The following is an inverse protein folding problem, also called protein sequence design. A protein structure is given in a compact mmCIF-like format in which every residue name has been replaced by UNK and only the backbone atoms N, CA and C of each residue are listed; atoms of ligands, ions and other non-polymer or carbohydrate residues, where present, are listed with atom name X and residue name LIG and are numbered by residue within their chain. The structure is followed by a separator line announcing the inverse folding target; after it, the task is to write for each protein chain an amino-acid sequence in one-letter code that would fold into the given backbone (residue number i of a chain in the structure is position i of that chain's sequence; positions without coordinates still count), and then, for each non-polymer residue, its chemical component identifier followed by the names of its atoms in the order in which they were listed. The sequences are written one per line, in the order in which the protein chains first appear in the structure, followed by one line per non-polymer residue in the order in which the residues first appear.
data_IF_610676676312
#
_entry.id   IF_610676676312
#
_cell.length_a   1.000
_cell.length_b   1.000
_cell.length_c   1.000
_cell.angle_alpha   90.00
_cell.angle_beta   90.00
_cell.angle_gamma   90.00
#
_symmetry.space_group_name_H-M   'P 1'
#
loop_
_entity.id
_entity.type
_entity.pdbx_description
1 polymer ?
#
# COMPACT_ATOMS: atom_id res chain seq x y z
N UNK A 1 9.63 15.46 27.89
CA UNK A 1 8.52 16.45 27.12
C UNK A 1 7.57 15.99 26.35
N UNK A 2 6.49 15.77 26.93
CA UNK A 2 5.20 14.93 26.36
C UNK A 2 4.71 15.52 24.67
N UNK A 3 5.30 14.40 24.00
CA UNK A 3 5.55 14.75 22.58
C UNK A 3 4.00 14.57 22.28
N UNK A 4 2.65 15.40 22.12
CA UNK A 4 1.79 15.65 21.33
C UNK A 4 1.95 15.19 19.82
N UNK A 5 1.38 14.00 19.70
CA UNK A 5 1.36 13.10 18.23
C UNK A 5 -0.04 13.67 17.84
N UNK A 6 0.60 14.42 16.81
CA UNK A 6 -0.76 15.23 15.60
C UNK A 6 -1.45 13.87 15.01
N UNK A 7 -2.44 14.05 15.19
CA UNK A 7 -3.50 12.87 15.10
C UNK A 7 -4.19 13.18 13.43
N UNK A 8 -3.65 14.08 12.85
CA UNK A 8 -4.16 14.89 11.56
C UNK A 8 -3.10 13.98 10.52
N UNK A 9 -4.13 13.17 10.13
CA UNK A 9 -3.32 12.42 8.61
C UNK A 9 -2.48 13.38 7.76
N UNK A 10 -1.33 13.28 6.98
CA UNK A 10 -0.56 13.40 5.95
C UNK A 10 -1.48 14.19 5.11
N UNK A 11 -1.01 15.40 4.47
CA UNK A 11 -1.47 15.97 3.13
C UNK A 11 -1.06 16.02 1.66
N UNK A 12 -2.00 15.23 0.69
CA UNK A 12 -1.21 15.27 -0.84
C UNK A 12 -1.44 16.46 -1.29
N UNK A 13 -0.65 16.57 -2.15
CA UNK A 13 -0.26 17.62 -2.68
C UNK A 13 0.22 17.65 -4.02
N UNK A 14 -0.50 18.49 -5.18
CA UNK A 14 0.74 18.48 -6.05
C UNK A 14 1.57 19.96 -6.25
N UNK A 15 2.86 19.31 -6.76
CA UNK A 15 3.85 20.10 -7.11
C UNK A 15 4.00 21.14 -8.24
N UNK A 16 4.36 22.30 -8.43
CA UNK A 16 4.37 22.69 -9.79
C UNK A 16 4.56 22.17 -10.81
N UNK A 17 5.45 21.11 -11.18
CA UNK A 17 6.30 20.14 -11.91
C UNK A 17 5.01 18.54 -12.06
N UNK A 18 3.97 19.23 -11.63
CA UNK A 18 2.90 17.89 -11.97
C UNK A 18 3.11 16.72 -10.55
N UNK A 19 4.41 16.35 -10.19
CA UNK A 19 4.54 16.04 -9.39
C UNK A 19 3.46 15.37 -8.23
N UNK A 20 2.98 14.37 -7.77
CA UNK A 20 1.72 14.12 -7.03
C UNK A 20 2.58 13.59 -5.74
N UNK A 21 2.98 14.12 -4.25
CA UNK A 21 3.38 14.04 -2.94
C UNK A 21 2.51 13.81 -1.92
N UNK A 22 2.86 12.86 -0.83
CA UNK A 22 1.56 12.74 0.46
C UNK A 22 2.99 13.05 1.16
N UNK A 23 2.65 14.22 2.20
CA UNK A 23 3.58 14.39 3.52
C UNK A 23 2.99 14.84 4.42
N UNK A 24 3.26 14.52 5.36
CA UNK A 24 3.54 15.58 6.97
C UNK A 24 3.87 14.72 8.45
N UNK A 25 3.80 14.87 9.48
CA UNK A 25 4.19 14.61 10.64
C UNK A 25 4.04 13.24 10.85
N UNK A 26 3.12 13.07 10.68
CA UNK A 26 2.05 11.40 10.90
C UNK A 26 2.95 10.52 10.37
N UNK A 27 3.71 10.58 9.15
CA UNK A 27 4.71 9.36 8.99
C UNK A 27 6.00 10.02 8.64
N UNK A 28 5.90 11.08 9.03
CA UNK A 28 7.40 11.71 9.59
C UNK A 28 8.41 11.39 8.20
N UNK A 29 7.07 11.88 6.82
CA UNK A 29 8.45 11.81 5.18
C UNK A 29 7.61 12.05 4.31
N UNK A 30 7.91 12.38 3.18
CA UNK A 30 7.79 13.11 2.37
C UNK A 30 7.15 11.52 0.95
N UNK A 31 6.25 11.34 0.61
CA UNK A 31 6.10 9.82 0.09
C UNK A 31 5.59 10.87 -1.71
N UNK A 32 6.56 10.63 -2.64
CA UNK A 32 6.32 10.85 -4.06
C UNK A 32 5.58 9.38 -4.71
N UNK A 33 4.29 10.07 -4.90
CA UNK A 33 3.27 9.16 -5.57
C UNK A 33 3.32 9.08 -6.80
N UNK A 34 3.32 10.00 -7.20
CA UNK A 34 3.50 10.19 -8.83
C UNK A 34 4.73 11.43 -9.01
N UNK A 35 5.71 10.59 -10.53
CA UNK A 35 6.66 11.31 -10.82
C UNK A 35 6.21 12.89 -11.30
N UNK A 36 5.00 12.93 -11.87
CA UNK A 36 4.65 14.17 -13.09
C UNK A 36 4.90 13.26 -14.19
N UNK A 37 4.47 14.53 -15.40
CA UNK A 37 4.61 14.39 -16.55
C UNK A 37 5.92 14.85 -17.52
N UNK A 38 6.82 15.53 -16.94
CA UNK A 38 7.83 16.75 -17.19
C UNK A 38 9.08 15.49 -16.73
N UNK A 39 10.11 15.00 -17.97
CA UNK A 39 10.85 14.18 -17.79
C UNK A 39 11.91 14.93 -17.29
N UNK A 40 12.14 15.99 -17.48
CA UNK A 40 13.20 17.34 -17.12
C UNK A 40 13.70 17.73 -15.55
N UNK A 41 12.14 17.91 -14.91
CA UNK A 41 12.22 17.85 -13.48
C UNK A 41 12.56 17.21 -12.62
N UNK A 42 14.30 17.96 -11.94
CA UNK A 42 14.53 17.37 -10.97
C UNK A 42 14.13 17.13 -9.78
N UNK A 43 13.31 16.53 -9.71
CA UNK A 43 12.74 16.19 -8.33
C UNK A 43 13.43 15.63 -6.83
N UNK A 44 14.68 14.85 -7.04
CA UNK A 44 15.28 15.57 -6.04
C UNK A 44 16.04 16.59 -4.99
N UNK A 45 16.60 17.44 -6.35
CA UNK A 45 16.60 19.28 -5.58
C UNK A 45 15.28 19.39 -5.27
N UNK A 46 14.09 19.09 -5.51
CA UNK A 46 12.80 19.91 -5.30
C UNK A 46 12.99 18.88 -3.43
N UNK A 47 12.64 17.79 -3.42
CA UNK A 47 11.93 17.02 -2.70
C UNK A 47 12.92 17.15 -1.08
N UNK A 48 14.66 17.35 -1.47
CA UNK A 48 15.14 16.86 -0.42
C UNK A 48 15.60 18.24 0.56
N UNK A 49 15.61 19.87 -0.52
CA UNK A 49 15.03 21.05 1.13
C UNK A 49 14.01 21.09 1.13
N UNK A 50 13.01 19.86 0.60
CA UNK A 50 11.53 19.89 1.30
C UNK A 50 11.36 19.72 2.50
N UNK A 51 12.23 18.20 2.82
CA UNK A 51 12.01 17.20 3.71
C UNK A 51 13.06 18.10 4.66
N UNK A 52 14.22 18.86 4.65
CA UNK A 52 14.95 19.14 5.37
C UNK A 52 14.39 20.45 6.11
N UNK A 53 13.73 21.15 5.26
CA UNK A 53 12.87 22.23 5.82
C UNK A 53 11.40 22.27 6.94
N UNK A 54 10.87 21.04 6.60
CA UNK A 54 10.08 20.63 7.18
C UNK A 54 10.31 19.35 8.24
N UNK A 55 11.26 18.99 8.53
CA UNK A 55 12.36 18.57 9.81
C UNK A 55 12.11 16.79 9.34
N UNK A 56 11.31 16.46 7.99
CA UNK A 56 11.47 14.95 7.86
C UNK A 56 12.32 14.03 8.16
N UNK A 57 12.24 12.84 8.40
CA UNK A 57 13.42 12.21 8.16
C UNK A 57 13.40 10.93 7.00
N UNK A 58 12.65 10.98 6.74
CA UNK A 58 13.04 9.87 4.81
C UNK A 58 12.25 11.03 3.89
N UNK A 59 12.48 10.36 2.69
CA UNK A 59 11.68 10.62 1.41
C UNK A 59 11.70 9.38 0.92
N UNK A 60 10.77 9.00 0.50
CA UNK A 60 10.50 7.52 -0.28
C UNK A 60 9.89 7.89 -1.93
N UNK A 61 10.30 7.52 -2.56
CA UNK A 61 9.33 7.54 -4.07
C UNK A 61 9.21 6.43 -5.02
N UNK A 62 8.11 6.53 -5.53
CA UNK A 62 7.87 5.42 -6.58
C UNK A 62 8.15 6.51 -8.13
N UNK A 63 8.63 5.63 -8.68
CA UNK A 63 9.32 6.51 -9.90
C UNK A 63 9.25 5.10 -11.02
N UNK A 64 9.30 5.78 -12.33
CA UNK A 64 10.03 4.93 -13.43
C UNK A 64 11.33 4.80 -13.48
N UNK A 65 11.70 3.40 -14.43
CA UNK A 65 13.06 3.20 -13.90
C UNK A 65 14.14 4.51 -14.66
N UNK A 66 13.68 4.92 -15.66
CA UNK A 66 14.68 5.94 -16.77
C UNK A 66 14.44 7.12 -15.67
N UNK A 67 14.53 7.25 -14.37
CA UNK A 67 14.77 8.34 -13.77
C UNK A 67 15.27 7.70 -12.54
N UNK A 68 15.87 6.24 -12.45
CA UNK A 68 16.88 5.77 -11.55
C UNK A 68 17.57 6.55 -11.24
N UNK A 69 18.79 6.76 -12.11
CA UNK A 69 20.16 7.61 -12.30
C UNK A 69 19.89 9.03 -11.73
N UNK A 70 19.16 9.36 -11.95
CA UNK A 70 18.75 10.63 -11.03
C UNK A 70 18.45 11.10 -9.68
N UNK A 71 17.74 10.11 -9.21
CA UNK A 71 17.44 9.29 -7.65
C UNK A 71 18.90 9.19 -7.03
N UNK A 72 19.76 7.83 -7.91
CA UNK A 72 21.08 7.52 -7.35
C UNK A 72 22.16 8.69 -7.11
N UNK A 73 22.37 9.75 -8.66
CA UNK A 73 23.10 10.45 -8.35
C UNK A 73 22.85 11.57 -6.84
N UNK A 74 21.18 11.50 -6.66
CA UNK A 74 21.48 12.60 -5.46
C UNK A 74 21.18 11.52 -4.03
N UNK A 75 22.12 10.29 -3.86
CA UNK A 75 22.72 9.82 -2.64
C UNK A 75 20.65 8.96 -2.04
N UNK A 76 19.96 8.75 -3.01
CA UNK A 76 18.52 7.79 -2.92
C UNK A 76 18.64 5.89 -3.19
N UNK A 77 19.05 5.57 -2.19
CA UNK A 77 18.76 3.82 -2.12
C UNK A 77 17.84 3.14 -2.99
N UNK A 78 17.97 2.27 -3.71
CA UNK A 78 16.81 1.30 -4.00
C UNK A 78 15.92 0.14 -2.73
N UNK A 79 14.74 0.36 -2.61
CA UNK A 79 14.46 -0.54 -1.41
C UNK A 79 14.20 -1.43 -2.13
N UNK A 80 13.59 -1.19 -3.42
CA UNK A 80 12.82 -2.51 -4.29
C UNK A 80 11.98 -2.01 -5.80
N UNK A 81 11.43 -3.04 -6.44
CA UNK A 81 11.25 -2.49 -7.99
C UNK A 81 9.98 -3.30 -8.06
N UNK A 82 9.60 -3.26 -9.45
CA UNK A 82 8.41 -3.98 -9.95
C UNK A 82 8.61 -3.58 -11.26
N UNK A 83 9.10 -5.09 -12.14
CA UNK A 83 9.11 -5.60 -12.90
C UNK A 83 7.57 -4.52 -14.13
N UNK A 84 7.87 -4.04 -15.56
CA UNK A 84 6.82 -3.92 -15.87
C UNK A 84 5.58 -3.36 -15.80
N UNK A 85 5.76 -2.70 -14.35
CA UNK A 85 4.77 -1.79 -13.85
C UNK A 85 4.45 -0.53 -14.86
N UNK A 86 4.96 -0.16 -15.38
CA UNK A 86 3.81 0.89 -16.42
C UNK A 86 3.62 0.55 -17.48
N UNK A 87 2.42 0.12 -17.48
CA UNK A 87 1.27 -0.36 -18.75
C UNK A 87 2.31 -1.72 -19.03
N UNK A 88 2.51 -2.17 -18.34
CA UNK A 88 3.61 -3.83 -18.61
C UNK A 88 4.71 -3.31 -19.50
N UNK A 89 5.29 -2.19 -19.14
CA UNK A 89 6.38 -2.02 -20.16
C UNK A 89 7.79 -1.47 -19.21
N UNK A 90 7.63 -0.37 -18.77
CA UNK A 90 8.55 -0.09 -17.90
C UNK A 90 8.65 -0.10 -16.58
N UNK A 91 9.77 -0.36 -15.68
CA UNK A 91 9.40 -0.96 -14.17
C UNK A 91 9.25 0.30 -13.56
N UNK A 92 8.80 0.12 -12.28
CA UNK A 92 9.49 1.19 -11.12
C UNK A 92 10.00 0.67 -9.99
N UNK A 93 10.79 1.43 -9.65
CA UNK A 93 11.62 1.43 -8.34
C UNK A 93 11.28 2.20 -7.61
N UNK A 94 11.27 1.73 -6.66
CA UNK A 94 11.44 2.26 -4.84
C UNK A 94 11.82 2.66 -4.20
N UNK A 95 12.68 3.99 -4.37
CA UNK A 95 13.36 5.06 -3.80
C UNK A 95 13.77 5.56 -2.30
N UNK A 96 14.62 5.52 -1.82
CA UNK A 96 14.14 6.29 -0.28
C UNK A 96 15.96 7.24 0.05
N UNK A 97 15.60 8.00 0.98
CA UNK A 97 16.20 9.10 0.84
C UNK A 97 16.07 9.55 2.26
N UNK A 98 17.52 9.07 3.09
CA UNK A 98 17.03 9.00 5.07
C UNK A 98 18.24 10.00 5.49
N UNK A 99 17.13 10.87 5.53
CA UNK A 99 17.45 12.21 6.37
C UNK A 99 18.16 11.72 7.95
N UNK A 100 17.84 10.66 8.35
CA UNK A 100 18.13 10.24 10.09
C UNK A 100 18.58 8.91 9.52
N UNK A 101 19.73 8.49 10.11
CA UNK A 101 19.98 7.14 10.65
C UNK A 101 19.06 6.14 11.35
N UNK A 102 19.12 6.68 12.22
CA UNK A 102 17.56 5.80 12.96
C UNK A 102 16.41 5.29 11.59
N UNK A 103 16.18 5.99 10.96
CA UNK A 103 15.34 5.87 10.17
C UNK A 103 15.28 5.15 9.10
N UNK A 104 17.02 4.78 8.65
CA UNK A 104 17.75 4.22 8.06
C UNK A 104 18.19 2.59 8.68
N UNK A 105 18.10 2.49 10.02
CA UNK A 105 18.17 1.29 10.59
C UNK A 105 17.01 0.87 11.02
N UNK A 106 16.82 -0.51 10.86
CA UNK A 106 15.92 -1.74 10.50
C UNK A 106 16.12 -1.83 11.73
N UNK A 107 14.61 -2.33 12.75
CA UNK A 107 14.89 -2.86 14.03
C UNK A 107 14.13 -4.49 13.54
N UNK A 108 14.84 -5.35 14.41
CA UNK A 108 13.73 -6.77 14.46
C UNK A 108 13.98 -7.39 13.02
N UNK A 109 15.27 -7.26 12.16
CA UNK A 109 15.63 -7.53 10.87
C UNK A 109 14.99 -8.74 10.73
N UNK A 110 15.77 -10.09 11.80
CA UNK A 110 15.40 -11.07 11.68
C UNK A 110 13.96 -11.84 11.73
N UNK A 111 13.33 -11.27 12.63
CA UNK A 111 11.78 -11.46 12.65
C UNK A 111 11.26 -11.06 11.44
N UNK A 112 11.38 -10.03 10.49
CA UNK A 112 11.00 -9.93 9.18
C UNK A 112 11.43 -10.52 7.95
N UNK A 113 12.80 -10.83 7.92
CA UNK A 113 13.23 -11.91 7.33
C UNK A 113 12.50 -13.31 7.75
N UNK A 114 12.41 -13.57 8.92
CA UNK A 114 11.66 -15.05 9.00
C UNK A 114 10.18 -15.32 8.33
N UNK A 115 9.37 -13.57 8.67
CA UNK A 115 8.37 -13.00 8.12
C UNK A 115 7.51 -13.44 6.38
N UNK A 116 8.86 -12.98 5.81
CA UNK A 116 9.24 -12.93 4.22
C UNK A 116 9.35 -14.48 3.50
N UNK A 117 10.49 -15.44 4.56
CA UNK A 117 10.66 -16.98 4.24
C UNK A 117 9.54 -17.76 4.47
N UNK A 118 8.72 -17.12 5.58
CA UNK A 118 7.51 -18.28 5.95
C UNK A 118 6.40 -17.77 4.58
N UNK A 119 6.19 -16.69 4.21
CA UNK A 119 5.53 -16.02 3.26
C UNK A 119 5.87 -16.82 1.63
N UNK A 120 7.07 -16.68 1.62
CA UNK A 120 7.65 -17.23 -0.07
C UNK A 120 7.57 -18.71 0.36
N UNK A 121 7.61 -19.54 1.00
CA UNK A 121 7.33 -20.65 1.44
C UNK A 121 6.02 -21.63 0.91
N UNK A 122 4.87 -20.45 1.54
CA UNK A 122 3.27 -20.96 0.74
C UNK A 122 2.99 -20.35 -0.59
N UNK A 123 4.28 -19.45 -1.54
CA UNK A 123 3.53 -19.92 -2.72
C UNK A 123 2.71 -20.75 -3.50
N UNK A 124 1.94 -20.77 -4.37
CA UNK A 124 1.62 -21.47 -4.44
C UNK A 124 0.65 -22.80 -4.08
N UNK A 125 0.40 -22.57 -2.77
CA UNK A 125 0.20 -23.57 -1.75
C UNK A 125 -1.84 -23.71 -1.80
N UNK A 126 -1.57 -24.79 -1.10
CA UNK A 126 -3.32 -24.87 -1.72
C UNK A 126 -4.20 -23.84 -0.99
N UNK A 127 -5.51 -23.42 -1.79
CA UNK A 127 -6.75 -22.46 -0.91
C UNK A 127 -7.62 -23.45 -0.81
N UNK A 128 -8.10 -23.47 0.46
CA UNK A 128 -9.14 -23.91 0.92
C UNK A 128 -10.40 -23.20 0.47
N UNK A 129 -11.17 -23.80 -0.36
CA UNK A 129 -12.46 -22.93 -0.54
C UNK A 129 -12.97 -22.40 0.41
N UNK A 130 -13.61 -21.15 -0.11
CA UNK A 130 -14.83 -20.24 0.47
C UNK A 130 -15.48 -21.29 0.60
N UNK A 131 -16.63 -20.86 2.02
CA UNK A 131 -17.59 -21.57 2.44
C UNK A 131 -18.64 -20.52 2.23
N UNK A 132 -19.27 -20.55 0.56
CA UNK A 132 -20.29 -20.10 0.19
C UNK A 132 -21.49 -19.78 0.59
N UNK A 133 -22.05 -20.87 1.51
CA UNK A 133 -23.15 -20.80 2.75
C UNK A 133 -23.06 -19.93 3.83
N UNK A 134 -22.07 -19.79 3.65
CA UNK A 134 -21.55 -18.59 5.23
C UNK A 134 -21.58 -17.10 4.55
N UNK A 135 -20.28 -17.32 3.53
CA UNK A 135 -19.74 -15.85 3.13
C UNK A 135 -20.02 -15.67 1.75
N UNK A 136 -20.57 -14.22 1.66
CA UNK A 136 -20.65 -13.94 0.18
C UNK A 136 -19.79 -12.43 -0.39
N UNK A 137 -18.92 -12.75 -1.21
CA UNK A 137 -18.01 -11.53 -1.94
C UNK A 137 -19.01 -10.41 -2.49
N UNK A 138 -18.83 -9.21 -2.46
CA UNK A 138 -19.39 -8.47 -3.12
C UNK A 138 -18.87 -7.51 -3.69
N UNK A 139 -18.79 -6.86 -4.43
CA UNK A 139 -18.11 -4.87 -4.50
C UNK A 139 -19.01 -3.85 -3.83
N UNK A 140 -18.12 -3.19 -3.01
CA UNK A 140 -18.75 -2.50 -2.05
C UNK A 140 -19.72 -1.19 -2.96
N UNK A 141 -20.86 -0.68 -2.39
CA UNK A 141 -21.41 0.08 -3.20
C UNK A 141 -21.49 1.32 -1.80
N UNK A 142 -21.94 2.99 -2.57
CA UNK A 142 -22.15 3.88 -1.51
C UNK A 142 -23.09 3.39 -0.30
N UNK A 143 -23.87 2.75 0.19
CA UNK A 143 -24.71 2.63 0.72
C UNK A 143 -23.94 1.89 2.05
N UNK A 144 -22.50 1.28 1.26
CA UNK A 144 -22.00 -0.07 2.60
C UNK A 144 -21.14 1.30 3.76
N UNK A 145 -20.41 2.89 2.82
CA UNK A 145 -19.51 3.19 3.57
C UNK A 145 -19.45 3.33 4.90
N UNK A 146 -20.68 3.52 5.78
CA UNK A 146 -20.79 3.77 7.53
C UNK A 146 -20.43 2.68 7.90
N UNK A 147 -21.01 1.19 7.35
CA UNK A 147 -20.14 0.31 7.80
C UNK A 147 -18.84 -0.05 7.51
N UNK A 148 -18.56 0.12 6.74
CA UNK A 148 -16.90 0.31 5.79
C UNK A 148 -16.19 0.36 6.75
N UNK A 149 -16.72 1.81 7.06
CA UNK A 149 -15.62 2.82 8.35
C UNK A 149 -15.67 2.29 9.75
N UNK A 150 -17.12 1.66 10.37
CA UNK A 150 -16.96 1.77 11.22
C UNK A 150 -15.88 -0.19 11.70
N UNK A 151 -16.10 -1.01 10.39
CA UNK A 151 -15.22 -2.48 10.64
C UNK A 151 -13.52 -1.40 10.28
N UNK A 152 -13.11 -0.61 9.63
CA UNK A 152 -11.91 0.00 9.32
C UNK A 152 -11.56 0.67 11.35
N UNK A 153 -12.40 1.22 11.43
CA UNK A 153 -11.93 1.93 13.11
C UNK A 153 -11.51 0.34 14.11
N UNK A 154 -12.24 -0.64 13.71
CA UNK A 154 -12.75 -1.64 14.99
C UNK A 154 -11.26 -2.57 14.25
N UNK A 155 -10.74 -2.29 13.24
CA UNK A 155 -9.79 -3.75 12.80
C UNK A 155 -8.37 -2.09 13.07
N UNK A 156 -8.38 -1.01 12.57
CA UNK A 156 -6.95 -0.55 12.33
C UNK A 156 -7.23 0.90 13.63
N UNK A 157 -5.95 0.77 14.58
CA UNK A 157 -6.31 1.70 15.74
C UNK A 157 -5.89 3.09 14.85
N UNK A 158 -4.93 3.05 14.31
CA UNK A 158 -4.58 4.18 13.36
C UNK A 158 -4.15 3.71 11.75
N UNK A 159 -4.39 4.80 10.55
CA UNK A 159 -4.00 4.27 9.32
C UNK A 159 -3.28 6.07 8.86
N UNK A 160 -2.57 5.40 7.82
CA UNK A 160 -1.90 7.09 7.06
C UNK A 160 -2.95 7.31 6.05
N UNK A 161 -4.21 6.96 5.70
CA UNK A 161 -4.95 7.33 5.09
C UNK A 161 -6.76 7.83 6.05
N UNK A 162 -7.37 8.81 6.10
CA UNK A 162 -8.74 8.89 6.63
C UNK A 162 -9.68 7.78 6.48
N UNK A 163 -9.76 6.67 6.23
CA UNK A 163 -10.35 5.45 6.27
C UNK A 163 -11.48 5.16 7.12
N UNK A 164 -11.20 5.49 8.20
CA UNK A 164 -12.24 5.85 9.15
C UNK A 164 -13.46 7.06 8.72
N UNK A 165 -13.60 7.79 7.87
CA UNK A 165 -14.85 8.76 7.63
C UNK A 165 -15.31 8.08 6.34
N UNK A 166 -16.81 8.02 6.35
CA UNK A 166 -17.55 7.74 5.17
C UNK A 166 -17.13 8.98 4.57
N UNK A 167 -17.42 9.82 4.12
CA UNK A 167 -16.77 10.73 3.53
C UNK A 167 -15.79 10.38 2.46
N UNK A 168 -14.77 10.57 3.21
CA UNK A 168 -13.43 9.87 2.67
C UNK A 168 -13.17 8.66 1.60
N UNK A 169 -14.43 7.83 2.25
CA UNK A 169 -14.52 6.27 1.23
C UNK A 169 -15.66 6.78 0.04
N UNK A 170 -16.35 7.49 0.16
CA UNK A 170 -17.38 7.94 -0.78
C UNK A 170 -17.22 8.22 -1.73
N UNK A 171 -16.09 9.59 -1.23
CA UNK A 171 -15.11 10.38 -2.62
C UNK A 171 -13.72 9.36 -3.24
N UNK A 172 -13.41 8.72 -2.66
CA UNK A 172 -12.48 7.55 -3.22
C UNK A 172 -13.36 6.87 -4.28
N UNK A 173 -14.19 5.73 -3.40
CA UNK A 173 -15.24 5.31 -4.44
C UNK A 173 -15.30 5.82 -5.34
N UNK A 174 -15.88 7.00 -5.56
CA UNK A 174 -16.22 8.20 -6.61
C UNK A 174 -14.90 8.36 -7.77
N UNK A 175 -13.58 8.05 -7.68
CA UNK A 175 -12.88 8.46 -8.37
C UNK A 175 -11.97 6.89 -8.64
N UNK A 176 -10.97 6.57 -7.92
CA UNK A 176 -10.21 5.74 -8.00
C UNK A 176 -9.91 4.31 -7.70
N UNK A 177 -10.63 4.42 -6.28
CA UNK A 177 -10.78 3.28 -5.38
C UNK A 177 -12.02 2.46 -5.76
N UNK A 178 -11.58 0.68 -5.72
CA UNK A 178 -12.55 -0.10 -5.83
C UNK A 178 -12.47 -1.14 -4.24
N UNK A 179 -13.41 -0.95 -3.90
CA UNK A 179 -13.77 -1.70 -2.66
C UNK A 179 -14.72 -3.11 -2.85
N UNK A 180 -14.24 -3.82 -2.26
CA UNK A 180 -14.29 -5.29 -1.90
C UNK A 180 -14.90 -5.83 -0.43
N UNK A 181 -15.81 -6.18 -0.62
CA UNK A 181 -16.15 -6.72 0.94
C UNK A 181 -16.66 -8.73 0.92
N UNK A 182 -16.75 -8.79 2.41
CA UNK A 182 -17.28 -10.08 2.47
C UNK A 182 -18.43 -10.03 3.50
N UNK A 183 -19.53 -10.09 3.43
CA UNK A 183 -20.94 -10.71 4.13
C UNK A 183 -21.27 -11.83 4.49
N UNK A 184 -21.56 -11.55 5.75
CA UNK A 184 -21.79 -12.82 6.95
C UNK A 184 -23.45 -13.13 7.10
N UNK A 185 -24.52 -13.24 7.49
CA UNK A 185 -25.48 -13.53 7.60
C UNK A 185 -26.09 -11.71 6.93
N UNK A 186 -26.11 -11.39 6.33
CA UNK A 186 -26.66 -9.85 5.49
C UNK A 186 -25.64 -8.67 6.20
N UNK A 187 -24.30 -8.55 7.05
CA UNK A 187 -23.37 -8.31 7.40
C UNK A 187 -22.49 -7.95 6.43
N UNK A 188 -22.07 -6.89 6.41
CA UNK A 188 -20.19 -6.73 6.18
C UNK A 188 -19.27 -6.71 7.38
N UNK A 189 -18.40 -8.03 7.17
CA UNK A 189 -17.50 -8.75 7.72
C UNK A 189 -16.26 -8.13 7.90
N UNK A 190 -15.43 -8.50 6.66
CA UNK A 190 -14.22 -7.88 5.97
C UNK A 190 -14.39 -7.28 4.72
N UNK A 191 -13.69 -6.35 4.30
CA UNK A 191 -13.19 -5.27 2.86
C UNK A 191 -11.57 -5.78 2.76
N UNK A 192 -11.70 -5.16 1.39
CA UNK A 192 -10.24 -4.68 0.98
C UNK A 192 -10.51 -3.91 0.10
N UNK A 193 -9.29 -2.88 -1.09
CA UNK A 193 -9.56 -1.94 -1.78
C UNK A 193 -8.50 -2.11 -2.70
N UNK A 194 -8.63 -2.13 -3.85
CA UNK A 194 -8.12 -1.58 -4.64
C UNK A 194 -8.20 -0.24 -5.32
N UNK A 195 -6.68 0.80 -5.17
CA UNK A 195 -6.47 1.58 -5.57
C UNK A 195 -5.69 1.84 -7.03
N UNK A 196 -6.31 2.30 -8.20
CA UNK A 196 -6.50 2.01 -9.54
C UNK A 196 -5.90 3.33 -9.99
N UNK A 197 -4.43 3.01 -10.50
CA UNK A 197 -3.95 4.06 -11.41
C UNK A 197 -3.84 3.40 -12.86
N UNK A 198 -5.20 3.91 -13.91
CA UNK A 198 -5.42 3.64 -15.27
C UNK A 198 -4.29 3.92 -16.03
N UNK A 199 -3.32 5.21 -15.83
CA UNK A 199 -2.31 5.08 -16.49
C UNK A 199 -1.09 4.77 -16.45
N UNK A 200 -1.10 4.10 -15.25
CA UNK A 200 0.10 3.14 -15.37
C UNK A 200 -0.50 1.39 -15.78
N UNK A 201 -1.88 1.34 -16.31
CA UNK A 201 -2.12 -0.02 -15.90
C UNK A 201 -1.83 -0.83 -14.84
N UNK A 202 -1.78 0.00 -13.39
CA UNK A 202 -1.68 -0.70 -12.48
C UNK A 202 -2.48 -0.48 -11.11
N UNK A 203 -2.74 -1.60 -10.08
CA UNK A 203 -3.54 -1.64 -9.13
C UNK A 203 -3.01 -1.92 -7.58
N UNK A 204 -3.14 -1.14 -6.59
CA UNK A 204 -2.26 -1.19 -5.29
C UNK A 204 -3.59 -1.97 -4.81
N UNK A 205 -3.44 -3.46 -4.08
CA UNK A 205 -4.39 -4.47 -3.24
C UNK A 205 -4.10 -3.75 -1.57
N UNK A 206 -4.90 -3.21 -1.64
CA UNK A 206 -4.94 -2.37 0.46
C UNK A 206 -5.90 -3.01 1.08
N UNK A 207 -6.03 -2.19 2.09
CA UNK A 207 -7.22 -1.58 3.82
C UNK A 207 -7.49 -3.30 3.70
N UNK A 208 -6.68 -4.39 3.79
CA UNK A 208 -7.24 -5.41 3.81
C UNK A 208 -7.89 -5.31 5.74
N UNK A 209 -9.17 -5.64 5.96
CA UNK A 209 -9.69 -5.89 7.54
C UNK A 209 -10.83 -6.68 7.42
N UNK A 210 -10.33 -7.80 8.91
CA UNK A 210 -11.27 -8.94 8.68
C UNK A 210 -11.98 -8.18 10.21
N UNK A 211 -12.99 -8.16 10.49
CA UNK A 211 -13.68 -8.33 12.15
C UNK A 211 -12.76 -9.96 12.80
N UNK A 212 -12.21 -9.77 14.03
CA UNK A 212 -11.67 -10.67 14.92
C UNK A 212 -12.52 -11.59 14.66
N UNK A 213 -13.83 -11.84 15.02
CA UNK A 213 -14.54 -13.03 15.04
C UNK A 213 -14.46 -13.73 13.71
N UNK A 214 -13.94 -13.15 13.23
CA UNK A 214 -14.09 -13.84 11.65
C UNK A 214 -12.81 -14.18 11.11
N UNK A 215 -11.65 -13.79 11.64
CA UNK A 215 -10.25 -13.91 10.86
C UNK A 215 -9.88 -15.27 11.00
N UNK A 216 -9.36 -16.13 10.23
CA UNK A 216 -8.51 -17.62 10.39
C UNK A 216 -9.52 -18.25 9.21
N UNK A 217 -10.73 -17.58 8.61
CA UNK A 217 -11.52 -18.45 7.58
C UNK A 217 -10.89 -18.07 6.16
N UNK A 218 -10.00 -17.26 6.15
CA UNK A 218 -9.02 -17.05 4.67
C UNK A 218 -9.87 -16.32 3.83
N UNK A 219 -10.61 -15.40 4.39
CA UNK A 219 -11.38 -14.14 3.91
C UNK A 219 -10.58 -13.45 2.71
N UNK A 220 -9.61 -12.87 3.11
CA UNK A 220 -8.39 -11.84 2.93
C UNK A 220 -8.05 -12.55 1.43
N UNK A 221 -7.47 -14.07 1.30
CA UNK A 221 -6.97 -14.23 0.00
C UNK A 221 -7.86 -14.42 -1.08
N UNK A 222 -9.50 -15.00 -0.29
CA UNK A 222 -10.67 -14.63 -1.19
C UNK A 222 -11.13 -13.51 -1.48
N UNK A 223 -10.87 -12.33 -0.95
CA UNK A 223 -11.08 -10.85 -1.27
C UNK A 223 -10.07 -10.61 -2.60
N UNK A 224 -8.98 -11.16 -1.82
CA UNK A 224 -7.89 -10.41 -3.55
C UNK A 224 -7.94 -11.32 -4.40
N UNK A 225 -8.18 -12.30 -4.46
CA UNK A 225 -9.18 -13.23 -5.97
C UNK A 225 -9.82 -12.38 -6.61
N UNK A 226 -10.68 -11.82 -5.63
CA UNK A 226 -11.90 -11.37 -6.31
C UNK A 226 -11.77 -9.95 -7.09
N UNK A 227 -10.49 -9.26 -5.95
CA UNK A 227 -9.97 -7.89 -6.52
C UNK A 227 -9.21 -8.39 -8.16
N UNK A 228 -8.64 -9.48 -8.08
CA UNK A 228 -7.73 -9.81 -9.22
C UNK A 228 -8.83 -10.02 -10.85
N UNK A 229 -9.01 -10.55 -10.62
CA UNK A 229 -10.59 -10.64 -11.54
C UNK A 229 -11.33 -9.25 -11.74
N UNK A 230 -11.63 -8.21 -10.38
CA UNK A 230 -11.92 -7.04 -10.91
C UNK A 230 -11.23 -6.28 -11.50
N UNK A 231 -9.80 -6.34 -11.40
CA UNK A 231 -8.73 -5.85 -12.06
C UNK A 231 -8.71 -5.78 -13.57
N UNK A 232 -8.49 -7.42 -13.97
CA UNK A 232 -8.18 -7.76 -15.35
C UNK A 232 -9.52 -7.15 -15.85
N UNK A 233 -10.60 -7.25 -15.62
CA UNK A 233 -11.74 -6.94 -16.39
C UNK A 233 -11.97 -5.63 -16.78
N UNK A 234 -10.78 -4.73 -16.05
CA UNK A 234 -10.59 -3.17 -15.87
C UNK A 234 -9.12 -3.11 -16.59
N UNK A 235 -8.72 -3.74 -17.20
CA UNK A 235 -7.54 -4.13 -18.33
C UNK A 235 -5.98 -3.14 -17.59
N UNK A 236 -6.27 -3.52 -16.03
CA UNK A 236 -5.37 -3.60 -15.03
C UNK A 236 -4.39 -4.48 -15.43
N UNK A 237 -3.28 -4.45 -15.50
CA UNK A 237 -1.63 -5.32 -15.95
C UNK A 237 -1.06 -5.93 -14.63
N UNK A 238 -0.92 -4.70 -14.28
CA UNK A 238 0.09 -5.14 -12.55
C UNK A 238 -0.76 -4.93 -11.57
N UNK A 239 -0.80 -5.92 -10.55
CA UNK A 239 -1.17 -5.66 -9.49
C UNK A 239 -0.20 -5.67 -8.32
N UNK A 240 -0.01 -4.95 -7.21
CA UNK A 240 0.99 -4.95 -5.95
C UNK A 240 0.25 -4.54 -4.55
N UNK A 241 1.22 -4.59 -3.67
CA UNK A 241 0.85 -4.41 -2.20
C UNK A 241 2.12 -3.76 -1.78
N UNK A 242 1.74 -2.65 -0.87
CA UNK A 242 2.80 -1.99 0.03
C UNK A 242 2.18 -3.11 1.94
N UNK A 243 2.86 -3.97 2.43
CA UNK A 243 1.97 -4.94 3.49
C UNK A 243 2.90 -4.92 4.69
N UNK A 244 2.83 -4.31 5.57
CA UNK A 244 3.42 -4.60 6.59
C UNK A 244 4.29 -5.77 6.80
N UNK A 245 5.87 -5.65 7.57
CA UNK A 245 6.66 -6.29 7.05
C UNK A 245 6.55 -7.55 8.21
N UNK A 246 5.64 -7.13 9.32
CA UNK A 246 5.65 -7.97 10.42
C UNK A 246 4.21 -8.43 10.41
N UNK A 247 3.56 -8.17 9.48
CA UNK A 247 2.17 -9.13 9.61
C UNK A 247 2.64 -10.42 8.21
N UNK A 248 2.23 -11.20 9.08
CA UNK A 248 2.74 -12.80 8.45
C UNK A 248 1.72 -13.07 7.71
N UNK A 249 0.13 -12.94 8.01
CA UNK A 249 -0.95 -13.12 7.61
C UNK A 249 -1.13 -12.47 6.37
N UNK A 250 -0.78 -11.30 5.88
CA UNK A 250 -1.15 -10.48 4.96
C UNK A 250 0.37 -11.31 4.03
N UNK A 251 1.13 -11.04 4.34
CA UNK A 251 2.25 -11.50 3.40
C UNK A 251 2.49 -12.80 2.67
N UNK A 252 1.23 -13.72 3.23
CA UNK A 252 1.47 -15.22 3.42
C UNK A 252 -0.55 -15.58 2.29
N UNK A 253 -1.07 -14.02 2.49
CA UNK A 253 -1.88 -14.37 1.53
C UNK A 253 -1.64 -14.11 -0.05
N UNK A 254 -1.14 -12.92 -0.25
CA UNK A 254 -0.32 -12.29 -1.27
C UNK A 254 0.48 -13.34 -2.00
N UNK A 255 1.39 -14.11 -1.08
CA UNK A 255 2.54 -14.89 -1.72
C UNK A 255 1.61 -16.36 -2.22
N UNK A 256 0.86 -16.69 -1.61
CA UNK A 256 -0.70 -17.88 -1.66
C UNK A 256 -0.99 -18.43 -3.79
N UNK A 257 -1.76 -16.43 -3.91
CA UNK A 257 -2.03 -15.96 -5.01
C UNK A 257 -1.09 -15.91 -6.08
N UNK A 258 0.21 -15.91 -6.02
CA UNK A 258 1.60 -16.46 -6.83
C UNK A 258 2.37 -14.63 -6.86
N UNK A 259 2.29 -13.83 -6.01
CA UNK A 259 2.80 -12.54 -6.05
C UNK A 259 4.36 -12.91 -5.32
N UNK A 260 4.86 -11.66 -6.60
CA UNK A 260 6.71 -11.77 -6.45
C UNK A 260 6.89 -10.76 -5.03
N UNK A 261 7.84 -10.81 -4.27
CA UNK A 261 8.22 -9.97 -3.49
C UNK A 261 9.42 -9.16 -4.35
N UNK A 262 8.98 -7.88 -4.47
CA UNK A 262 9.66 -6.88 -4.82
C UNK A 262 10.47 -6.15 -4.07
N UNK A 263 10.35 -6.11 -2.48
CA UNK A 263 11.70 -5.35 -2.17
C UNK A 263 11.05 -4.97 -0.75
N UNK A 264 11.95 -4.22 -0.02
CA UNK A 264 11.56 -3.94 1.76
C UNK A 264 11.40 -2.53 1.80
N UNK A 265 10.30 -1.77 1.83
CA UNK A 265 10.83 -0.07 2.14
C UNK A 265 10.56 0.05 4.09
N UNK A 266 11.68 -0.16 3.75
CA UNK A 266 12.34 0.44 5.29
C UNK A 266 11.94 1.37 6.26
N UNK A 267 11.43 0.83 7.66
CA UNK A 267 10.44 2.48 8.39
C UNK A 267 9.70 3.32 7.69
N UNK A 268 9.18 2.32 6.69
CA UNK A 268 8.08 3.49 5.95
C UNK A 268 6.67 4.17 6.31
N UNK A 269 6.27 3.50 6.70
CA UNK A 269 4.94 3.90 7.48
C UNK A 269 4.65 3.56 8.79
N UNK A 270 3.60 4.93 9.11
CA UNK A 270 2.62 4.83 10.37
C UNK A 270 2.03 4.20 10.24
N UNK A 271 1.41 2.88 10.99
CA UNK A 271 0.42 2.28 10.82
C UNK A 271 0.42 1.33 12.27
N UNK A 272 -0.56 1.16 13.12
CA UNK A 272 -1.08 0.52 14.29
C UNK A 272 -0.04 1.28 15.37
N UNK A 273 -0.02 2.05 15.22
CA UNK A 273 0.87 3.06 16.17
C UNK A 273 2.13 3.26 16.34
N UNK A 274 2.60 2.56 15.15
CA UNK A 274 4.48 2.95 15.22
C UNK A 274 4.77 3.30 13.59
N UNK A 275 6.00 3.64 13.47
CA UNK A 275 6.43 3.22 12.25
C UNK A 275 6.85 2.26 11.45
N UNK A 276 6.52 1.67 10.89
CA UNK A 276 6.79 -0.06 10.33
C UNK A 276 7.75 -0.27 9.34
N UNK A 277 8.68 -1.01 8.54
CA UNK A 277 9.03 -1.38 7.62
C UNK A 277 7.88 -2.22 6.84
N UNK A 278 7.77 -1.98 5.26
CA UNK A 278 6.64 -2.83 4.76
C UNK A 278 7.23 -3.34 3.57
N UNK A 279 6.52 -4.32 3.28
CA UNK A 279 6.96 -5.28 1.95
C UNK A 279 6.03 -4.97 0.86
N UNK A 280 6.90 -5.09 -0.62
CA UNK A 280 6.35 -4.99 -1.80
C UNK A 280 5.69 -6.35 -1.85
N UNK A 281 4.89 -6.17 -2.55
CA UNK A 281 4.51 -7.85 -3.31
C UNK A 281 4.24 -7.81 -4.78
N UNK A 282 4.13 -8.08 -5.73
CA UNK A 282 3.52 -7.92 -7.22
C UNK A 282 3.34 -8.96 -8.00
N UNK A 283 2.28 -8.68 -8.82
CA UNK A 283 1.75 -9.80 -9.77
C UNK A 283 1.54 -9.11 -11.09
N UNK A 284 1.98 -10.11 -12.43
CA UNK A 284 1.54 -9.44 -13.19
C UNK A 284 -0.18 -10.27 -13.80
N UNK A 285 -1.05 -9.39 -14.11
CA UNK A 285 -2.45 -10.44 -14.23
C UNK A 285 -2.39 -10.16 -15.67
N UNK A 286 -2.58 -11.15 -16.22
CA UNK A 286 -2.62 -12.10 -17.64
C UNK A 286 -3.68 -12.74 -17.71
#
# INVERSE_FOLDING_TARGET
MTITCSTASDTIERLPCGAVIQHGAYNDRIYLMQAGSDPSADLPEVLIPMAERMGYSKIFAKIPEARGDTFEQADFVQEGSIPDFYNGVDDALFMAYFLSEDRAREERVDRLNEVRQIAQSKRGAAIRPLDTARFHIKRCAPADVERMAEIYRSVFPSYPFPIHDPGYLLKTMKSHVEYYGVEHAGALIALSSAEVDRSAAAAEMTDFATLPAFRGNGLAVHLLREMEQGMLRSAIKTSYTIARAVSAGMNITFAKLGYRFGGRLKNNTNISGSIESMNVWYKELV
#
